data_IF_189716964769
#
_entry.id   IF_189716964769
#
_cell.length_a   1.000
_cell.length_b   1.000
_cell.length_c   1.000
_cell.angle_alpha   90.00
_cell.angle_beta   90.00
_cell.angle_gamma   90.00
#
_symmetry.space_group_name_H-M   'P 1'
#
loop_
_entity.id
_entity.type
_entity.pdbx_description
1 polymer ?
#
# COMPACT_ATOMS: atom_id res chain seq x y z
N UNK A 1 -25.28 7.08 -35.00
CA UNK A 1 -23.70 6.56 -35.26
C UNK A 1 -22.66 7.39 -34.74
N UNK A 2 -22.63 7.51 -33.67
CA UNK A 2 -21.48 8.26 -32.62
C UNK A 2 -20.40 7.02 -32.66
N UNK A 3 -19.24 6.95 -33.68
CA UNK A 3 -18.17 5.81 -33.30
C UNK A 3 -17.82 6.20 -32.35
N UNK A 4 -17.65 4.99 -31.34
CA UNK A 4 -16.48 4.88 -30.09
C UNK A 4 -15.43 4.90 -30.98
N UNK A 5 -14.43 6.05 -31.28
CA UNK A 5 -13.07 5.60 -31.19
C UNK A 5 -12.79 4.90 -29.69
N UNK A 6 -12.68 3.44 -28.89
CA UNK A 6 -11.62 3.19 -28.27
C UNK A 6 -10.40 3.90 -28.95
N UNK A 7 -10.05 4.30 -28.57
CA UNK A 7 -8.64 4.92 -28.32
C UNK A 7 -7.90 4.12 -27.57
N UNK A 8 -7.00 3.11 -27.99
CA UNK A 8 -6.38 1.82 -27.06
C UNK A 8 -5.17 2.64 -26.56
N UNK A 9 -5.77 3.06 -25.22
CA UNK A 9 -4.96 4.34 -24.65
C UNK A 9 -4.29 3.18 -23.72
N UNK A 10 -2.73 2.75 -23.81
CA UNK A 10 -1.85 2.42 -22.68
C UNK A 10 -1.93 3.26 -21.28
N UNK A 11 -1.65 2.31 -20.30
CA UNK A 11 -2.13 2.69 -18.71
C UNK A 11 -0.96 3.01 -18.91
N UNK A 12 -0.76 4.56 -18.08
CA UNK A 12 0.38 5.01 -17.50
C UNK A 12 1.06 4.29 -16.26
N UNK A 13 0.27 3.82 -15.60
CA UNK A 13 0.93 3.10 -14.73
C UNK A 13 1.91 1.63 -15.44
N UNK A 14 1.79 1.29 -15.91
CA UNK A 14 2.56 0.23 -16.87
C UNK A 14 3.05 0.38 -17.73
N UNK A 15 3.52 1.51 -17.78
CA UNK A 15 4.87 2.37 -18.38
C UNK A 15 5.49 2.98 -17.63
N UNK A 16 6.57 3.24 -17.95
CA UNK A 16 7.94 5.10 -17.33
C UNK A 16 6.93 6.03 -17.67
N UNK A 17 6.93 6.45 -16.80
CA UNK A 17 6.48 7.68 -16.52
C UNK A 17 6.89 8.86 -17.79
N UNK A 18 8.46 8.96 -17.85
CA UNK A 18 8.73 9.66 -18.89
C UNK A 18 8.81 10.63 -18.46
N UNK A 19 8.59 11.63 -16.89
CA UNK A 19 8.08 12.88 -16.79
C UNK A 19 9.72 13.48 -16.16
N UNK A 20 9.70 14.48 -15.93
CA UNK A 20 11.21 14.91 -15.01
C UNK A 20 11.10 14.45 -13.82
N UNK A 21 12.65 13.97 -13.76
CA UNK A 21 12.77 13.12 -12.20
C UNK A 21 11.56 11.85 -11.93
N UNK A 22 11.19 11.42 -13.24
CA UNK A 22 9.98 10.08 -13.23
C UNK A 22 8.90 10.29 -12.45
N UNK A 23 8.46 11.88 -11.73
CA UNK A 23 7.52 11.98 -11.27
C UNK A 23 6.01 10.97 -11.66
N UNK A 24 5.18 10.88 -11.00
CA UNK A 24 3.66 10.68 -11.46
C UNK A 24 3.07 11.55 -11.95
N UNK A 25 2.73 11.09 -13.29
CA UNK A 25 1.50 11.85 -13.81
C UNK A 25 0.01 12.06 -13.45
N UNK A 26 -0.11 12.52 -12.69
CA UNK A 26 -1.24 11.78 -11.77
C UNK A 26 -2.62 13.08 -12.81
N UNK A 27 -2.29 13.88 -13.23
CA UNK A 27 -3.11 14.47 -14.68
C UNK A 27 -4.00 13.37 -15.81
N UNK A 28 -2.99 12.13 -15.64
CA UNK A 28 -2.70 11.37 -17.13
C UNK A 28 -3.42 9.97 -16.08
N UNK A 29 -3.44 9.65 -15.40
CA UNK A 29 -4.15 8.39 -14.47
C UNK A 29 -5.61 8.35 -14.47
N UNK A 30 -6.45 7.49 -14.48
CA UNK A 30 -7.76 7.79 -14.17
C UNK A 30 -8.03 6.57 -13.11
N UNK A 31 -9.14 6.15 -12.01
CA UNK A 31 -9.25 5.44 -11.46
C UNK A 31 -8.88 3.68 -11.64
N UNK A 32 -9.60 3.82 -12.92
CA UNK A 32 -9.78 2.47 -13.33
C UNK A 32 -7.75 1.81 -14.17
N UNK A 33 -7.22 2.93 -14.21
CA UNK A 33 -5.86 2.72 -14.43
C UNK A 33 -5.03 2.03 -13.10
N UNK A 34 -5.61 2.33 -11.94
CA UNK A 34 -5.39 1.55 -10.45
C UNK A 34 -5.88 0.12 -10.95
N UNK A 35 -6.83 0.05 -10.70
CA UNK A 35 -7.80 -1.36 -10.85
C UNK A 35 -6.70 -2.12 -11.61
N UNK A 36 -6.56 -2.19 -13.02
CA UNK A 36 -6.12 -3.01 -14.51
C UNK A 36 -4.21 -3.08 -13.57
N UNK A 37 -3.67 -1.99 -13.35
CA UNK A 37 -2.24 -1.49 -12.64
C UNK A 37 -1.99 -3.03 -11.54
N UNK A 38 -2.81 -2.86 -10.60
CA UNK A 38 -2.75 -3.72 -9.63
C UNK A 38 -2.71 -4.83 -10.15
N UNK A 39 -4.66 -5.36 -10.58
CA UNK A 39 -4.60 -6.93 -11.36
C UNK A 39 -3.43 -7.19 -11.77
N UNK A 40 -3.05 -6.58 -12.87
CA UNK A 40 -1.78 -6.76 -13.79
C UNK A 40 -0.68 -7.22 -13.20
N UNK A 41 -0.38 -6.33 -11.65
CA UNK A 41 0.90 -6.66 -10.83
C UNK A 41 0.61 -8.27 -10.15
N UNK A 42 -0.24 -8.31 -9.71
CA UNK A 42 -0.57 -9.24 -9.33
C UNK A 42 -0.16 -10.67 -9.80
N UNK A 43 -0.98 -10.61 -10.99
CA UNK A 43 -0.58 -11.65 -12.03
C UNK A 43 0.88 -12.03 -12.18
N UNK A 44 1.85 -10.91 -12.43
CA UNK A 44 3.32 -11.05 -12.45
C UNK A 44 3.93 -11.09 -11.56
N UNK A 45 3.38 -10.97 -10.15
CA UNK A 45 4.04 -11.45 -8.88
C UNK A 45 3.59 -13.06 -8.77
N UNK A 46 2.52 -13.78 -9.04
CA UNK A 46 2.26 -14.60 -9.16
C UNK A 46 3.09 -15.69 -10.03
N UNK A 47 3.16 -15.14 -10.83
CA UNK A 47 4.12 -15.73 -12.05
C UNK A 47 5.54 -15.96 -12.10
N UNK A 48 6.06 -14.87 -11.57
CA UNK A 48 7.12 -14.88 -10.40
C UNK A 48 7.23 -16.03 -9.09
N UNK A 49 6.31 -15.90 -8.13
CA UNK A 49 6.51 -16.98 -7.13
C UNK A 49 6.56 -18.10 -7.99
N UNK A 50 5.43 -18.57 -8.91
CA UNK A 50 5.30 -20.13 -9.69
C UNK A 50 7.06 -20.23 -10.20
N UNK A 51 7.89 -19.60 -10.65
CA UNK A 51 9.15 -19.60 -11.49
C UNK A 51 9.99 -20.00 -10.40
N UNK A 52 9.83 -19.59 -9.11
CA UNK A 52 10.91 -19.83 -8.11
C UNK A 52 10.58 -21.21 -7.37
N UNK A 53 8.79 -21.07 -7.06
CA UNK A 53 8.53 -22.87 -6.66
C UNK A 53 8.73 -23.61 -7.56
N UNK A 54 9.07 -23.98 -8.65
CA UNK A 54 8.87 -25.10 -10.07
C UNK A 54 10.49 -24.44 -10.68
N UNK A 55 11.46 -23.71 -9.90
CA UNK A 55 12.84 -24.35 -10.18
C UNK A 55 13.41 -25.66 -9.64
N UNK A 56 13.73 -26.40 -10.58
CA UNK A 56 14.48 -27.83 -10.27
C UNK A 56 15.46 -27.70 -9.70
N UNK A 57 15.97 -26.87 -9.81
CA UNK A 57 17.47 -26.35 -8.85
C UNK A 57 17.66 -26.15 -7.03
N UNK A 58 18.62 -26.99 -6.72
CA UNK A 58 18.59 -27.05 -5.57
C UNK A 58 18.60 -25.13 -4.60
N UNK A 59 17.68 -25.05 -3.74
CA UNK A 59 17.68 -23.65 -3.48
C UNK A 59 18.78 -22.87 -2.92
N UNK A 60 19.16 -22.18 -3.63
CA UNK A 60 20.08 -20.68 -2.96
C UNK A 60 19.94 -19.63 -2.63
N UNK A 61 20.89 -19.17 -1.98
CA UNK A 61 20.40 -17.30 -2.03
C UNK A 61 20.35 -16.66 -2.93
N UNK A 62 20.69 -16.82 -3.96
CA UNK A 62 20.63 -16.27 -5.85
C UNK A 62 19.23 -16.30 -6.18
N UNK A 63 19.41 -17.72 -6.40
CA UNK A 63 18.13 -18.44 -7.31
C UNK A 63 16.65 -18.56 -6.38
N UNK A 64 16.84 -18.22 -5.04
CA UNK A 64 15.63 -18.11 -3.87
C UNK A 64 15.59 -16.54 -3.32
N UNK A 65 16.35 -16.35 -2.85
CA UNK A 65 16.17 -15.34 -1.61
C UNK A 65 16.26 -13.83 -2.68
N UNK A 66 17.02 -13.49 -3.33
CA UNK A 66 17.58 -12.79 -4.29
C UNK A 66 15.62 -12.72 -4.95
N UNK A 67 15.18 -13.46 -5.62
CA UNK A 67 14.40 -13.66 -6.60
C UNK A 67 13.23 -13.05 -5.74
N UNK A 68 13.00 -13.36 -4.57
CA UNK A 68 12.26 -12.98 -3.59
C UNK A 68 11.97 -11.82 -3.71
N UNK A 69 13.44 -11.28 -3.24
CA UNK A 69 13.63 -9.85 -2.77
C UNK A 69 13.95 -8.98 -4.50
N UNK A 70 13.58 -9.53 -5.50
CA UNK A 70 13.99 -9.42 -6.76
C UNK A 70 12.78 -8.76 -7.34
N UNK A 71 13.10 -7.50 -7.00
CA UNK A 71 12.50 -6.41 -7.73
C UNK A 71 13.77 -5.84 -8.34
N UNK A 72 14.03 -6.89 -9.37
CA UNK A 72 14.87 -6.24 -10.41
C UNK A 72 14.63 -5.46 -11.49
N UNK A 73 13.08 -4.84 -11.07
CA UNK A 73 12.58 -3.54 -11.22
C UNK A 73 11.95 -3.02 -10.25
N UNK A 74 12.92 -2.48 -9.49
CA UNK A 74 12.80 -1.68 -7.97
C UNK A 74 12.26 -0.56 -8.10
N UNK A 75 12.21 -0.12 -9.95
CA UNK A 75 11.68 1.46 -9.67
C UNK A 75 10.46 0.60 -10.72
N UNK A 76 9.97 -0.61 -10.72
CA UNK A 76 8.91 -1.04 -11.86
C UNK A 76 7.88 -2.34 -11.46
N UNK A 77 8.22 -2.54 -10.08
CA UNK A 77 6.74 -3.12 -9.40
C UNK A 77 5.58 -2.68 -9.36
N UNK A 78 5.46 -3.50 -10.57
CA UNK A 78 3.35 -2.56 -11.04
C UNK A 78 2.54 -2.65 -9.82
N UNK A 79 2.87 -3.79 -8.81
CA UNK A 79 2.15 -4.08 -7.92
C UNK A 79 2.62 -2.61 -6.47
N UNK A 80 3.39 -2.63 -6.43
CA UNK A 80 3.58 -1.91 -5.14
C UNK A 80 3.64 -0.45 -6.04
N UNK A 81 4.22 0.14 -6.68
CA UNK A 81 3.71 1.34 -7.27
C UNK A 81 2.60 1.74 -7.54
N UNK A 82 1.33 0.94 -8.10
CA UNK A 82 -0.10 1.52 -8.07
C UNK A 82 -0.65 1.38 -6.84
N UNK A 83 -0.53 0.44 -5.91
CA UNK A 83 -0.75 0.34 -4.72
C UNK A 83 -0.29 1.29 -3.98
N UNK A 84 0.78 1.90 -3.70
CA UNK A 84 1.19 3.08 -3.55
C UNK A 84 0.44 3.99 -3.79
N UNK A 85 0.68 4.51 -4.74
CA UNK A 85 0.33 5.53 -5.40
C UNK A 85 -1.06 5.86 -5.17
N UNK A 86 -2.01 4.81 -5.09
CA UNK A 86 -3.20 4.70 -4.74
C UNK A 86 -3.75 5.07 -3.72
N UNK A 87 -3.32 4.29 -2.76
CA UNK A 87 -3.57 4.36 -1.32
C UNK A 87 -3.23 5.83 -0.63
N UNK A 88 -1.67 6.10 -1.15
CA UNK A 88 -1.83 8.14 -0.68
C UNK A 88 -2.28 8.65 -1.05
N UNK A 89 -2.50 8.58 -2.42
CA UNK A 89 -4.12 9.69 -2.78
C UNK A 89 -5.42 9.16 -1.80
N UNK A 90 -5.85 8.28 -1.83
CA UNK A 90 -6.83 7.77 -1.05
C UNK A 90 -6.84 8.36 0.40
N UNK A 91 -5.74 8.74 1.03
CA UNK A 91 -5.62 9.11 2.33
C UNK A 91 -5.76 10.81 2.48
N UNK A 92 -5.33 11.09 1.15
CA UNK A 92 -5.19 12.62 1.19
C UNK A 92 -5.91 13.12 0.47
N UNK A 93 -6.75 12.61 -0.80
CA UNK A 93 -7.93 13.45 -1.02
C UNK A 93 -8.86 12.40 -2.21
N UNK A 94 -9.56 11.97 -1.24
CA UNK A 94 -10.45 10.57 -1.76
C UNK A 94 -11.99 11.63 -2.09
N UNK A 95 -12.56 10.76 -3.25
CA UNK A 95 -13.69 10.59 -3.65
C UNK A 95 -14.67 9.46 -3.66
N UNK A 96 -16.09 9.43 -3.56
CA UNK A 96 -16.73 7.92 -3.99
C UNK A 96 -15.92 6.99 -4.87
N UNK A 97 -15.86 7.06 -5.84
CA UNK A 97 -15.26 6.56 -6.64
C UNK A 97 -13.92 5.47 -6.10
N UNK A 98 -13.01 6.60 -5.13
CA UNK A 98 -11.87 5.88 -4.88
C UNK A 98 -12.34 5.07 -4.02
N UNK A 99 -13.23 5.39 -3.03
CA UNK A 99 -13.44 4.71 -1.53
C UNK A 99 -13.83 3.05 -2.56
N UNK A 100 -15.04 3.12 -3.29
CA UNK A 100 -15.35 2.38 -3.59
C UNK A 100 -14.76 0.90 -4.53
N UNK A 101 -13.14 1.38 -5.25
CA UNK A 101 -12.22 0.86 -5.53
C UNK A 101 -11.05 0.32 -4.39
N UNK A 102 -10.86 1.15 -3.38
CA UNK A 102 -10.46 0.89 -2.20
C UNK A 102 -11.07 -1.03 -1.53
N UNK A 103 -12.30 -0.50 -1.49
CA UNK A 103 -13.03 -1.61 -0.44
C UNK A 103 -13.23 -2.87 -1.71
N UNK A 104 -13.14 -2.89 -3.07
CA UNK A 104 -12.65 -3.78 -4.20
C UNK A 104 -11.38 -4.36 -3.95
N UNK A 105 -10.44 -3.46 -3.76
CA UNK A 105 -8.91 -4.49 -4.48
C UNK A 105 -8.53 -4.42 -2.61
N UNK A 106 -8.99 -3.95 -1.61
CA UNK A 106 -8.26 -4.02 -0.23
C UNK A 106 -8.18 -5.58 0.03
N UNK A 107 -9.32 -6.27 -0.16
CA UNK A 107 -9.52 -8.16 -0.01
C UNK A 107 -8.61 -8.54 -1.00
N UNK A 108 -8.63 -8.26 -1.94
CA UNK A 108 -7.91 -8.90 -2.96
C UNK A 108 -6.69 -8.90 -2.60
N UNK A 109 -5.96 -7.53 -2.72
CA UNK A 109 -4.32 -7.18 -2.30
C UNK A 109 -3.99 -8.24 -1.13
N UNK A 110 -4.93 -8.07 -0.11
CA UNK A 110 -4.73 -8.80 1.16
C UNK A 110 -4.69 -10.45 1.02
N UNK A 111 -5.74 -11.07 -0.28
CA UNK A 111 -5.24 -12.37 -0.18
C UNK A 111 -3.94 -12.27 -0.98
N UNK A 112 -3.50 -12.00 -1.61
CA UNK A 112 -2.54 -12.15 -2.66
C UNK A 112 -1.16 -11.89 -1.67
N UNK A 113 -1.35 -11.41 -0.72
CA UNK A 113 -0.12 -10.94 0.00
C UNK A 113 -0.09 -12.51 0.67
N UNK A 114 -1.41 -12.66 1.69
CA UNK A 114 -1.59 -13.93 2.16
C UNK A 114 -0.84 -15.59 1.62
N UNK A 115 -1.44 -15.78 -0.15
CA UNK A 115 -1.25 -16.60 -0.97
C UNK A 115 0.58 -16.89 -0.79
N UNK A 116 1.15 -15.34 -0.92
CA UNK A 116 2.62 -15.26 -0.99
C UNK A 116 3.34 -15.85 0.68
N UNK A 117 2.59 -15.35 1.34
CA UNK A 117 3.56 -15.26 2.83
C UNK A 117 2.99 -17.03 3.34
N UNK A 118 1.85 -17.65 2.92
CA UNK A 118 1.79 -18.93 3.18
C UNK A 118 2.31 -19.94 2.11
N UNK A 119 2.78 -19.45 1.09
CA UNK A 119 2.91 -20.36 0.24
C UNK A 119 4.18 -21.10 0.87
N UNK A 120 3.59 -22.90 1.02
CA UNK A 120 4.52 -23.63 1.49
C UNK A 120 5.79 -24.02 0.84
N UNK A 121 5.31 -23.93 -0.55
CA UNK A 121 6.67 -24.77 -1.63
C UNK A 121 7.80 -23.35 -1.15
N UNK A 122 7.16 -22.07 -1.95
CA UNK A 122 8.42 -20.75 -1.36
C UNK A 122 8.64 -20.99 0.27
N UNK A 123 8.03 -21.26 1.15
CA UNK A 123 8.56 -20.91 2.70
C UNK A 123 9.85 -22.22 2.86
N UNK A 124 9.55 -23.58 2.34
CA UNK A 124 10.67 -24.58 2.20
C UNK A 124 11.69 -24.05 1.17
N UNK A 125 11.80 -23.78 0.21
CA UNK A 125 12.88 -23.10 -0.46
C UNK A 125 13.85 -22.33 0.49
N UNK A 126 13.06 -20.91 0.87
CA UNK A 126 13.60 -19.86 1.66
C UNK A 126 13.98 -20.67 3.02
N UNK A 127 13.43 -21.57 3.73
CA UNK A 127 13.66 -22.21 4.74
C UNK A 127 15.45 -22.83 4.57
N UNK A 128 15.41 -23.43 3.90
CA UNK A 128 16.65 -24.46 3.33
C UNK A 128 17.81 -23.71 2.87
N UNK A 129 17.76 -22.64 2.52
CA UNK A 129 18.75 -21.39 2.27
C UNK A 129 19.11 -20.89 3.95
N UNK A 130 18.27 -20.90 4.53
CA UNK A 130 18.38 -20.26 5.70
C UNK A 130 19.06 -21.31 6.67
N UNK A 131 18.38 -22.83 6.68
CA UNK A 131 19.17 -23.75 7.13
C UNK A 131 20.58 -23.90 7.05
N UNK A 132 20.43 -23.92 5.37
CA UNK A 132 22.06 -24.38 5.12
C UNK A 132 23.10 -23.09 5.38
N UNK A 133 22.42 -21.93 5.43
CA UNK A 133 23.57 -20.80 6.43
C UNK A 133 24.10 -21.25 7.50
N UNK A 134 22.99 -21.40 8.38
CA UNK A 134 23.30 -21.51 9.82
C UNK A 134 24.19 -22.73 10.23
N UNK A 135 23.80 -23.71 9.57
CA UNK A 135 24.88 -24.92 9.38
C UNK A 135 26.36 -24.77 8.47
N UNK A 136 26.60 -23.86 8.34
CA UNK A 136 27.78 -23.59 7.71
C UNK A 136 28.06 -24.49 6.56
N UNK A 137 26.82 -25.45 5.82
CA UNK A 137 27.29 -25.79 4.55
C UNK A 137 27.92 -25.67 3.54
N UNK A 138 28.94 -26.58 3.45
CA UNK A 138 30.12 -26.47 2.41
C UNK A 138 29.81 -26.14 1.05
N UNK A 139 28.65 -26.14 0.37
CA UNK A 139 28.29 -26.03 -1.03
C UNK A 139 27.52 -24.40 -0.85
N UNK A 140 27.47 -23.12 0.79
CA UNK A 140 26.68 -22.64 0.00
C UNK A 140 27.87 -21.27 0.04
N UNK A 141 27.78 -20.31 -1.19
CA UNK A 141 28.67 -19.49 -1.36
C UNK A 141 29.22 -18.03 0.20
N UNK A 142 29.80 -17.77 0.54
CA UNK A 142 29.98 -16.87 1.78
C UNK A 142 29.08 -15.65 1.04
N UNK A 143 28.06 -15.14 2.44
CA UNK A 143 27.06 -13.92 2.00
C UNK A 143 27.81 -12.96 2.49
N UNK A 144 27.59 -11.98 1.95
CA UNK A 144 28.07 -10.72 3.18
C UNK A 144 27.20 -9.90 3.90
N UNK A 145 27.69 -9.13 4.88
CA UNK A 145 26.67 -8.75 6.11
C UNK A 145 25.05 -8.67 5.58
N UNK A 146 25.10 -7.80 4.49
CA UNK A 146 24.18 -7.27 4.13
C UNK A 146 23.05 -8.27 3.54
N UNK A 147 23.62 -9.28 2.60
CA UNK A 147 23.04 -10.60 2.16
C UNK A 147 22.88 -11.37 3.35
N UNK A 148 23.37 -11.65 4.82
CA UNK A 148 23.00 -12.17 5.55
C UNK A 148 21.93 -11.57 6.08
N UNK A 149 22.25 -10.08 6.12
CA UNK A 149 20.96 -9.51 7.29
C UNK A 149 19.09 -9.19 5.80
N UNK A 150 19.59 -9.50 4.82
CA UNK A 150 18.66 -9.98 3.70
C UNK A 150 17.90 -11.14 4.47
N UNK A 151 18.73 -12.32 4.10
CA UNK A 151 18.37 -13.80 4.42
C UNK A 151 17.43 -13.73 5.59
N UNK A 152 17.92 -13.48 6.71
CA UNK A 152 17.33 -12.82 7.83
C UNK A 152 16.36 -12.54 8.19
N UNK A 153 15.78 -11.46 7.49
CA UNK A 153 14.65 -10.75 7.82
C UNK A 153 13.48 -11.52 6.43
N UNK A 154 14.10 -11.75 5.68
CA UNK A 154 13.24 -12.71 4.31
C UNK A 154 12.97 -13.96 5.66
N UNK A 155 13.52 -14.82 5.80
CA UNK A 155 12.78 -16.02 6.91
C UNK A 155 12.22 -15.43 8.16
N UNK A 156 12.53 -14.69 8.93
CA UNK A 156 11.63 -13.54 9.86
C UNK A 156 10.67 -13.62 9.61
N UNK A 157 10.49 -12.87 8.30
CA UNK A 157 9.02 -12.47 7.58
C UNK A 157 7.92 -13.41 7.57
N UNK A 158 8.57 -14.30 6.47
CA UNK A 158 7.68 -15.72 6.40
C UNK A 158 7.23 -15.97 7.63
N UNK A 159 7.79 -16.28 8.68
CA UNK A 159 7.56 -16.77 10.33
C UNK A 159 6.84 -16.33 11.09
N UNK A 160 7.02 -14.87 10.98
CA UNK A 160 5.96 -13.67 11.18
C UNK A 160 4.16 -13.76 11.02
N UNK A 161 4.72 -13.88 9.42
CA UNK A 161 3.40 -13.92 8.78
C UNK A 161 2.63 -15.29 8.54
N UNK A 162 3.39 -16.21 9.44
CA UNK A 162 2.66 -17.33 9.89
C UNK A 162 2.96 -19.00 8.68
N UNK A 163 3.78 -18.82 8.22
CA UNK A 163 4.08 -19.85 7.91
C UNK A 163 4.67 -21.20 7.76
N UNK A 164 4.84 -21.10 9.70
CA UNK A 164 4.71 -22.15 10.21
C UNK A 164 3.30 -22.60 10.51
N UNK A 165 2.32 -21.87 10.75
CA UNK A 165 1.10 -22.84 11.08
C UNK A 165 0.71 -23.94 10.35
N UNK A 166 -0.23 -24.48 11.18
CA UNK A 166 -1.03 -25.93 10.80
C UNK A 166 -1.97 -24.88 9.06
N UNK A 167 -2.13 -25.91 8.49
CA UNK A 167 -3.06 -25.54 7.76
C UNK A 167 -4.85 -24.80 7.66
N UNK A 168 -5.19 -25.26 9.31
CA UNK A 168 -5.95 -24.84 9.93
C UNK A 168 -5.96 -23.19 10.13
N UNK A 169 -4.77 -23.40 11.13
CA UNK A 169 -4.23 -21.90 11.82
C UNK A 169 -4.14 -21.21 10.44
N UNK A 170 -3.67 -21.33 9.18
CA UNK A 170 -3.46 -20.62 8.12
C UNK A 170 -4.74 -19.96 7.52
N UNK A 171 -5.81 -21.16 7.36
CA UNK A 171 -7.29 -20.58 7.01
C UNK A 171 -7.45 -19.53 7.97
N UNK A 172 -7.89 -19.55 9.44
CA UNK A 172 -7.71 -19.09 10.06
C UNK A 172 -7.54 -17.49 9.74
N UNK A 173 -6.00 -17.16 9.12
CA UNK A 173 -5.44 -16.45 9.60
C UNK A 173 -5.26 -15.60 8.55
N UNK A 174 -5.37 -16.28 7.03
CA UNK A 174 -6.65 -16.04 5.79
C UNK A 174 -7.63 -14.84 6.40
N UNK A 175 -8.70 -15.84 7.06
CA UNK A 175 -9.90 -15.17 7.23
C UNK A 175 -9.81 -13.88 8.30
N UNK A 176 -8.96 -13.78 9.34
CA UNK A 176 -9.03 -12.75 10.31
C UNK A 176 -7.77 -11.57 9.26
N UNK A 177 -7.38 -11.62 8.45
CA UNK A 177 -6.27 -10.73 7.10
C UNK A 177 -7.51 -9.97 6.82
N UNK A 178 -8.17 -10.55 6.18
CA UNK A 178 -9.11 -9.93 5.46
C UNK A 178 -10.01 -8.95 5.59
N UNK A 179 -10.50 -10.08 6.78
CA UNK A 179 -11.56 -9.06 8.16
C UNK A 179 -11.61 -7.55 8.30
N UNK A 180 -9.56 -8.06 9.10
CA UNK A 180 -9.10 -6.48 9.69
C UNK A 180 -8.78 -5.99 8.48
N UNK A 181 -8.44 -6.20 6.96
CA UNK A 181 -7.81 -5.33 6.12
C UNK A 181 -9.51 -3.89 6.04
N UNK A 182 -10.71 -5.19 5.60
CA UNK A 182 -11.73 -4.22 5.84
C UNK A 182 -11.96 -3.12 6.71
N UNK A 183 -11.92 -3.56 7.70
CA UNK A 183 -12.17 -3.07 9.53
C UNK A 183 -11.16 -1.62 9.22
N UNK A 184 -9.73 -1.89 8.82
CA UNK A 184 -8.75 -1.01 8.85
C UNK A 184 -9.28 0.25 7.82
N UNK A 185 -9.49 -0.22 6.94
CA UNK A 185 -10.18 1.08 5.39
C UNK A 185 -11.17 1.39 5.98
N UNK A 186 -12.33 0.55 6.52
CA UNK A 186 -13.51 1.70 7.09
C UNK A 186 -13.20 2.57 7.87
N UNK A 187 -12.32 1.81 9.32
CA UNK A 187 -12.13 2.58 9.97
C UNK A 187 -11.72 4.33 9.78
N UNK A 188 -10.47 4.15 8.54
CA UNK A 188 -9.97 5.05 8.07
C UNK A 188 -10.75 6.17 7.40
N UNK A 189 -11.51 5.41 6.59
CA UNK A 189 -12.66 6.24 5.90
C UNK A 189 -13.54 6.97 6.80
N UNK A 190 -14.44 6.07 7.71
CA UNK A 190 -14.98 7.32 8.73
C UNK A 190 -14.35 8.24 9.52
N UNK A 191 -12.77 8.00 9.56
CA UNK A 191 -12.61 9.21 10.34
C UNK A 191 -12.12 10.51 8.98
N UNK A 192 -11.63 9.61 8.37
CA UNK A 192 -11.86 11.21 7.01
C UNK A 192 -12.72 11.75 7.08
N UNK A 193 -14.04 11.00 6.79
CA UNK A 193 -15.80 11.72 7.03
C UNK A 193 -15.85 12.47 7.81
N UNK A 194 -15.41 12.12 9.40
CA UNK A 194 -16.12 12.83 10.63
C UNK A 194 -14.47 14.54 10.43
N UNK A 195 -13.68 13.88 10.34
CA UNK A 195 -12.78 15.22 10.13
C UNK A 195 -13.33 16.19 9.11
N UNK A 196 -14.05 15.93 7.78
CA UNK A 196 -14.27 16.54 6.88
C UNK A 196 -15.92 17.19 7.24
N UNK A 197 -16.50 16.27 7.91
CA UNK A 197 -18.03 16.73 8.73
C UNK A 197 -17.81 17.96 9.88
N UNK A 198 -16.61 17.81 10.39
CA UNK A 198 -16.41 18.82 11.72
C UNK A 198 -16.09 20.36 11.32
N UNK A 199 -17.01 21.17 11.97
CA UNK A 199 -16.77 22.31 11.68
C UNK A 199 -17.26 23.31 12.76
N UNK A 200 -16.18 23.63 13.72
CA UNK A 200 -16.95 24.84 14.96
C UNK A 200 -17.01 25.69 14.24
N UNK A 201 -18.66 26.42 14.57
CA UNK A 201 -19.24 27.55 13.91
C UNK A 201 -18.89 28.98 15.46
N UNK A 202 -18.18 29.47 15.36
CA UNK A 202 -17.89 30.87 16.18
C UNK A 202 -18.67 31.88 15.69
N UNK A 203 -19.51 32.85 16.31
CA UNK A 203 -20.33 33.76 16.42
C UNK A 203 -19.99 35.01 16.99
N UNK A 204 -19.43 34.50 18.24
CA UNK A 204 -18.72 35.41 19.22
C UNK A 204 -17.71 36.16 18.75
N UNK A 205 -17.08 37.12 18.62
CA UNK A 205 -15.77 37.55 18.00
C UNK A 205 -14.90 37.53 18.72
N UNK A 206 -15.09 37.61 20.10
CA UNK A 206 -14.21 37.35 21.58
C UNK A 206 -13.58 35.77 21.99
N UNK A 207 -14.27 35.02 20.99
CA UNK A 207 -13.86 33.79 20.58
C UNK A 207 -12.39 33.57 19.92
N UNK A 208 -12.19 34.46 19.06
CA UNK A 208 -11.07 34.64 17.95
C UNK A 208 -10.25 35.64 18.75
N UNK A 209 -10.03 35.93 20.00
CA UNK A 209 -9.03 36.34 20.39
C UNK A 209 -7.78 35.49 20.33
N UNK A 210 -6.08 36.48 20.33
CA UNK A 210 -5.08 35.15 20.21
C UNK A 210 -5.01 34.77 18.93
N UNK A 211 -5.92 34.93 17.61
CA UNK A 211 -5.84 34.22 16.87
C UNK A 211 -5.35 35.17 15.83
N UNK A 212 -3.74 34.98 14.29
CA UNK A 212 -3.58 35.64 13.73
C UNK A 212 -4.77 35.85 12.77
N UNK A 213 -4.52 37.01 12.04
CA UNK A 213 -5.68 38.06 11.23
C UNK A 213 -5.90 36.86 10.19
N UNK A 214 -4.86 36.40 9.62
CA UNK A 214 -5.20 35.68 8.25
C UNK A 214 -5.84 34.28 8.52
N UNK A 215 -5.21 33.79 9.92
CA UNK A 215 -6.48 32.35 10.25
C UNK A 215 -7.79 32.89 10.39
N UNK A 216 -8.25 34.35 11.08
CA UNK A 216 -9.49 34.82 10.58
C UNK A 216 -9.70 34.86 9.81
N UNK A 217 -9.62 35.54 8.70
CA UNK A 217 -9.87 35.78 7.36
C UNK A 217 -10.19 34.27 6.50
N UNK A 218 -9.23 33.69 6.47
CA UNK A 218 -9.39 31.67 6.06
C UNK A 218 -10.41 31.49 6.47
N UNK A 219 -10.83 31.51 7.86
CA UNK A 219 -12.18 30.81 8.68
C UNK A 219 -13.73 31.66 8.30
N UNK A 220 -13.39 33.04 8.07
CA UNK A 220 -14.61 33.62 7.61
C UNK A 220 -14.57 33.67 5.77
N UNK A 221 -13.80 33.02 4.86
CA UNK A 221 -13.86 32.47 3.84
C UNK A 221 -14.48 31.03 3.80
N UNK A 222 -14.07 30.44 4.56
CA UNK A 222 -14.36 29.19 4.51
C UNK A 222 -16.00 28.83 5.26
N UNK A 223 -16.25 29.38 5.80
CA UNK A 223 -17.43 29.87 6.37
C UNK A 223 -18.46 30.41 5.20
N UNK A 224 -18.01 31.40 4.42
CA UNK A 224 -18.74 31.90 3.45
C UNK A 224 -19.40 30.55 2.33
N UNK A 225 -18.23 30.14 1.91
CA UNK A 225 -17.95 28.95 0.99
C UNK A 225 -18.80 27.81 1.53
N UNK A 226 -19.41 27.82 2.70
CA UNK A 226 -20.20 26.37 3.19
C UNK A 226 -21.61 27.46 3.55
N UNK A 227 -22.18 28.37 2.88
CA UNK A 227 -23.89 29.05 2.89
C UNK A 227 -24.03 29.44 4.68
N UNK A 228 -22.48 29.46 5.36
CA UNK A 228 -23.49 29.77 7.05
C UNK A 228 -22.96 31.06 7.40
N UNK A 229 -22.20 32.14 6.42
CA UNK A 229 -22.46 33.25 6.86
C UNK A 229 -21.22 33.99 7.88
N UNK A 230 -20.26 34.64 7.87
CA UNK A 230 -19.55 35.20 8.71
C UNK A 230 -19.60 34.27 10.28
N UNK A 231 -18.44 33.69 10.20
CA UNK A 231 -17.89 33.13 10.85
C UNK A 231 -17.66 31.35 11.12
N UNK A 232 -17.36 30.65 10.53
CA UNK A 232 -16.90 29.29 10.81
C UNK A 232 -15.43 28.92 10.92
N UNK A 233 -14.54 28.46 12.19
CA UNK A 233 -13.64 27.99 11.59
C UNK A 233 -13.93 26.81 11.42
N UNK A 234 -13.27 26.22 10.10
CA UNK A 234 -13.06 24.99 9.87
C UNK A 234 -11.36 24.18 10.84
N UNK A 235 -11.15 23.82 12.03
CA UNK A 235 -10.49 23.09 12.56
C UNK A 235 -9.50 22.20 11.55
N UNK A 236 -9.51 22.47 10.51
CA UNK A 236 -8.37 21.01 9.85
C UNK A 236 -7.21 21.06 11.01
N UNK A 237 -7.58 20.32 12.35
CA UNK A 237 -6.22 19.42 12.99
C UNK A 237 -5.96 18.59 12.26
N UNK A 238 -4.73 18.80 11.01
CA UNK A 238 -3.78 18.03 11.40
C UNK A 238 -3.29 18.11 12.99
N UNK A 239 -3.50 17.20 13.37
CA UNK A 239 -2.51 16.75 14.70
C UNK A 239 -1.50 16.13 14.26
N UNK A 240 -0.96 16.67 14.07
CA UNK A 240 0.62 16.12 14.12
C UNK A 240 1.10 15.79 14.84
N UNK A 241 1.36 14.18 15.19
CA UNK A 241 1.66 13.80 16.27
C UNK A 241 3.04 13.97 16.86
N UNK A 242 3.32 15.35 16.97
CA UNK A 242 3.70 15.64 18.10
C UNK A 242 3.85 16.21 19.52
N UNK A 243 2.33 15.72 19.87
CA UNK A 243 1.96 16.05 21.06
C UNK A 243 1.75 14.75 22.05
N UNK A 244 2.55 14.03 21.54
CA UNK A 244 2.41 12.80 22.41
C UNK A 244 3.91 12.25 23.42
N UNK A 245 4.49 13.44 23.72
CA UNK A 245 5.99 13.01 24.65
C UNK A 245 5.71 14.24 25.56
N UNK A 246 4.91 14.40 26.64
CA UNK A 246 4.90 14.62 28.19
C UNK A 246 4.29 13.97 29.30
#
# INVERSE_FOLDING_TARGET
>A
MKNEETTNKSNPLMMPYGTPHDTVPFGKISIADFEEAMLEGIRRDDEQIEKICNDPAEPTFDNTIVRVDDDTDHYYDLLDRASTVFFNLLSAETNDDMEALAEKMSPVLTKHANDVRLNQTLFKRIKHVYDSYQNGDAGARPLTQEEQRLLEKCYDGFVRSGALLDEEGKERLRRLSEEASLLSLRFSQNLLKENKAYALHITDKNMLGGLPQTVIEAAAQAAEENGKGKAKLRQHEQRTSNEVRT
#
